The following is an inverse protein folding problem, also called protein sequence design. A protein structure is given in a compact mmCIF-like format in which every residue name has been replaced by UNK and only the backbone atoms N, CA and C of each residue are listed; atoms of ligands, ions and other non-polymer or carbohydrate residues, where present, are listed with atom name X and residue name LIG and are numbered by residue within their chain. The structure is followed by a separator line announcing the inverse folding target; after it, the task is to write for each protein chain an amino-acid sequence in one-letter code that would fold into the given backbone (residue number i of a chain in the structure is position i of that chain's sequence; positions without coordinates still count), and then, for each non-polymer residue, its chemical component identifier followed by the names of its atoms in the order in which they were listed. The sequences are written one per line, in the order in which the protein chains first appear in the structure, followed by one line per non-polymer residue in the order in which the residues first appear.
data_IF_293367871107
#
_entry.id   IF_293367871107
#
_cell.length_a   1.000
_cell.length_b   1.000
_cell.length_c   1.000
_cell.angle_alpha   90.00
_cell.angle_beta   90.00
_cell.angle_gamma   90.00
#
_symmetry.space_group_name_H-M   'P 1'
#
loop_
_entity.id
_entity.type
_entity.pdbx_description
1 polymer ?
#
# COMPACT_ATOMS: atom_id res chain seq x y z
N UNK A 1 2.27 15.41 16.34
CA UNK A 1 1.21 15.59 15.52
C UNK A 1 0.46 13.90 16.13
N UNK A 2 -1.08 14.29 16.63
CA UNK A 2 -1.80 13.14 17.40
C UNK A 2 -2.25 12.52 15.34
N UNK A 3 -1.72 11.45 15.41
CA UNK A 3 -2.09 10.35 14.48
C UNK A 3 -3.48 9.96 14.61
N UNK A 4 -4.43 10.48 13.86
CA UNK A 4 -6.18 9.94 13.55
C UNK A 4 -5.96 8.50 13.69
N UNK A 5 -6.90 7.51 14.46
CA UNK A 5 -6.62 6.49 13.83
C UNK A 5 -7.18 5.91 12.74
N UNK A 6 -7.04 5.37 11.64
CA UNK A 6 -7.79 5.01 10.90
C UNK A 6 -9.01 4.38 11.32
N UNK A 7 -9.93 4.69 10.32
CA UNK A 7 -11.30 3.82 10.61
C UNK A 7 -11.50 3.33 9.96
N UNK A 8 -10.78 2.45 9.04
CA UNK A 8 -10.55 1.46 8.20
C UNK A 8 -9.21 1.07 7.48
N UNK A 9 -8.61 -0.09 7.96
CA UNK A 9 -7.49 -0.29 7.56
C UNK A 9 -7.23 -1.62 6.29
N UNK A 10 -7.00 -1.55 5.48
CA UNK A 10 -6.74 -2.41 4.03
C UNK A 10 -5.37 -2.97 4.21
N UNK A 11 -5.27 -4.17 4.03
CA UNK A 11 -4.26 -5.11 4.03
C UNK A 11 -4.04 -5.66 2.93
N UNK A 12 -3.00 -5.18 2.12
CA UNK A 12 -2.49 -6.20 0.93
C UNK A 12 -1.75 -7.04 0.63
N UNK A 13 -1.68 -8.41 1.07
CA UNK A 13 -0.87 -9.18 1.16
C UNK A 13 0.10 -9.17 -0.58
N UNK A 14 1.31 -9.28 -0.74
CA UNK A 14 2.24 -9.28 -1.95
C UNK A 14 3.04 -10.62 -1.66
N UNK A 15 3.21 -11.14 -3.33
CA UNK A 15 4.73 -11.77 -3.15
C UNK A 15 4.84 -12.03 -4.62
N UNK A 16 5.36 -10.97 -5.49
CA UNK A 16 6.09 -10.86 -7.23
C UNK A 16 4.30 -10.27 -8.16
N UNK A 17 3.80 -9.40 -6.78
CA UNK A 17 2.75 -8.67 -8.13
C UNK A 17 3.10 -7.45 -8.79
N UNK A 18 4.33 -7.30 -9.65
CA UNK A 18 4.63 -6.02 -9.88
C UNK A 18 3.42 -6.17 -10.93
N UNK A 19 3.13 -6.71 -11.98
CA UNK A 19 2.25 -6.39 -12.87
C UNK A 19 0.86 -5.68 -12.41
N UNK A 20 0.68 -6.02 -11.29
CA UNK A 20 -0.74 -5.90 -10.64
C UNK A 20 -0.95 -4.65 -9.65
N UNK A 21 0.03 -4.65 -8.64
CA UNK A 21 -0.17 -3.85 -7.63
C UNK A 21 -0.06 -2.68 -7.58
N UNK A 22 0.75 -1.78 -8.91
CA UNK A 22 0.28 -0.38 -9.08
C UNK A 22 -0.98 0.05 -9.37
N UNK A 23 -1.54 -0.86 -10.24
CA UNK A 23 -3.01 -0.91 -10.98
C UNK A 23 -3.90 -0.63 -9.75
N UNK A 24 -3.67 -2.03 -8.72
CA UNK A 24 -5.06 -2.28 -7.59
C UNK A 24 -4.77 -0.54 -7.04
N UNK A 25 -3.66 -0.62 -6.16
CA UNK A 25 -3.12 1.04 -5.61
C UNK A 25 -3.92 2.49 -6.52
N UNK A 26 -3.85 2.53 -7.27
CA UNK A 26 -4.53 3.53 -8.23
C UNK A 26 -5.61 3.67 -8.05
N UNK A 27 -6.76 2.64 -8.04
CA UNK A 27 -7.69 2.04 -7.62
C UNK A 27 -8.28 1.99 -6.06
N UNK A 28 -7.60 1.74 -5.28
CA UNK A 28 -7.71 1.89 -4.07
C UNK A 28 -7.55 3.30 -3.08
N UNK A 29 -6.56 4.12 -3.69
CA UNK A 29 -6.01 5.19 -3.14
C UNK A 29 -7.24 6.26 -2.78
N UNK A 30 -7.74 6.40 -3.80
CA UNK A 30 -8.93 7.39 -3.97
C UNK A 30 -10.00 7.45 -2.80
N UNK A 31 -10.60 5.85 -2.61
CA UNK A 31 -11.66 5.16 -1.28
C UNK A 31 -11.19 5.36 -0.18
N UNK A 32 -9.36 4.85 0.09
CA UNK A 32 -8.73 4.74 1.40
C UNK A 32 -9.04 6.74 1.82
N UNK A 33 -8.86 7.38 0.85
CA UNK A 33 -8.86 9.04 1.01
C UNK A 33 -10.01 9.13 1.64
N UNK A 34 -11.07 9.34 1.06
CA UNK A 34 -12.83 9.08 1.12
C UNK A 34 -13.13 8.84 2.31
N UNK A 35 -12.06 7.57 2.79
CA UNK A 35 -13.19 6.90 4.28
C UNK A 35 -12.30 6.70 5.21
N UNK A 36 -11.50 7.71 5.17
CA UNK A 36 -10.15 7.88 5.94
C UNK A 36 -9.27 6.78 6.36
N UNK A 37 -9.03 5.65 5.36
CA UNK A 37 -8.70 4.74 5.39
C UNK A 37 -7.02 4.38 5.24
N UNK A 38 -6.34 3.50 5.50
CA UNK A 38 -4.71 3.42 5.11
C UNK A 38 -4.74 2.09 4.97
N UNK A 39 -3.50 1.85 3.99
CA UNK A 39 -3.52 1.30 2.85
C UNK A 39 -1.98 -0.18 3.46
N UNK A 40 -2.20 -0.28 3.80
CA UNK A 40 -0.68 -1.66 3.83
C UNK A 40 -0.51 -3.15 3.62
N UNK A 41 0.25 -2.42 2.66
CA UNK A 41 1.01 -3.59 1.29
C UNK A 41 1.86 -4.60 2.35
N UNK A 42 1.71 -5.76 2.50
CA UNK A 42 2.58 -6.66 3.13
C UNK A 42 3.54 -7.76 2.32
N UNK A 43 4.44 -7.23 1.92
CA UNK A 43 5.35 -7.98 1.10
C UNK A 43 6.30 -9.03 1.56
N UNK A 44 5.95 -10.01 0.55
CA UNK A 44 6.70 -11.45 1.27
C UNK A 44 8.19 -11.62 0.89
N UNK A 45 8.77 -10.91 0.39
CA UNK A 45 9.96 -10.65 0.23
C UNK A 45 10.07 -10.97 -2.09
N UNK A 46 9.39 -10.15 -2.47
CA UNK A 46 9.17 -9.94 -3.75
C UNK A 46 10.50 -9.45 -4.54
N UNK A 47 10.74 -9.87 -5.29
CA UNK A 47 12.38 -9.75 -6.61
C UNK A 47 11.99 -9.53 -7.67
N UNK A 48 10.88 -9.21 -7.83
CA UNK A 48 10.16 -8.72 -9.43
C UNK A 48 10.03 -7.72 -9.71
N UNK A 49 10.09 -6.48 -8.60
CA UNK A 49 10.15 -5.03 -8.68
C UNK A 49 8.67 -4.61 -7.96
N UNK A 50 7.90 -5.78 -7.56
CA UNK A 50 7.03 -5.57 -6.68
C UNK A 50 7.15 -4.00 -5.29
N UNK A 51 8.04 -4.10 -4.36
CA UNK A 51 8.60 -3.24 -4.15
C UNK A 51 8.58 -2.35 -4.23
N UNK A 52 9.47 -1.78 -5.18
CA UNK A 52 9.81 -0.55 -5.68
C UNK A 52 8.76 0.05 -6.52
N UNK A 53 7.39 -0.43 -6.59
CA UNK A 53 6.16 0.07 -7.77
C UNK A 53 5.60 0.87 -6.09
N UNK A 54 5.68 -0.40 -5.05
CA UNK A 54 5.02 0.11 -4.09
C UNK A 54 5.57 1.94 -3.36
N UNK A 55 7.15 1.78 -3.10
CA UNK A 55 7.68 2.49 -2.84
C UNK A 55 7.78 4.04 -3.08
N UNK A 56 7.63 3.94 -4.83
CA UNK A 56 7.05 4.90 -5.67
C UNK A 56 5.85 5.69 -5.09
N UNK A 57 4.69 4.39 -4.67
CA UNK A 57 3.20 5.33 -4.27
C UNK A 57 3.33 5.71 -2.87
N UNK A 58 4.00 4.91 -1.81
CA UNK A 58 4.74 5.59 -0.14
C UNK A 58 4.98 7.33 -0.51
N UNK A 59 5.90 7.16 -1.41
CA UNK A 59 6.37 8.45 -1.66
C UNK A 59 5.07 9.96 -1.78
N UNK A 60 4.61 9.45 -2.90
CA UNK A 60 3.06 10.24 -3.16
C UNK A 60 1.89 10.30 -2.60
N UNK A 61 1.62 9.09 -1.33
CA UNK A 61 0.66 9.25 -0.58
C UNK A 61 1.19 8.23 0.81
N UNK A 62 1.51 9.12 1.95
CA UNK A 62 1.69 8.39 3.24
C UNK A 62 0.49 7.62 3.63
N UNK A 63 -0.60 7.57 3.37
CA UNK A 63 -1.32 6.54 3.87
C UNK A 63 -1.19 4.95 3.21
N UNK A 64 -0.22 4.72 2.38
CA UNK A 64 0.29 3.92 2.09
C UNK A 64 1.07 2.98 2.47
N UNK A 65 1.69 2.13 3.12
CA UNK A 65 3.04 1.75 3.83
C UNK A 65 3.08 0.15 3.42
N UNK A 66 4.15 0.25 3.11
CA UNK A 66 5.10 -0.85 2.64
C UNK A 66 5.30 -1.17 3.94
N UNK A 67 5.07 -2.97 4.23
CA UNK A 67 5.66 -3.72 5.24
C UNK A 67 6.80 -4.84 5.07
N UNK A 68 7.56 -5.05 5.45
CA UNK A 68 8.10 -6.07 4.90
C UNK A 68 7.76 -7.51 5.93
N UNK A 69 7.13 -8.69 5.15
CA UNK A 69 6.64 -9.92 5.64
C UNK A 69 7.70 -10.94 5.41
N UNK A 70 8.44 -11.38 5.71
CA UNK A 70 9.54 -12.59 5.46
C UNK A 70 8.95 -13.77 5.88
#
# INVERSE_FOLDING_TARGET
MTQANPSILIIIPCLNEAAHIGGLLDRLRPAAARLGGRIVVADGGSVDGTQSIVEKIVAKDPRVILLANP
#
